data_IF_507723558157
#
_entry.id   IF_507723558157
#
_cell.length_a   1.000
_cell.length_b   1.000
_cell.length_c   1.000
_cell.angle_alpha   90.00
_cell.angle_beta   90.00
_cell.angle_gamma   90.00
#
_symmetry.space_group_name_H-M   'P 1'
#
loop_
_entity.id
_entity.type
_entity.pdbx_description
1 polymer ?
#
# COMPACT_ATOMS: atom_id res chain seq x y z
N UNK A 1 3.51 0.01 -6.22
CA UNK A 1 2.85 -0.43 -5.22
C UNK A 1 1.36 -0.04 -5.46
N UNK A 2 0.97 1.67 -5.22
CA UNK A 2 -0.05 2.13 -5.30
C UNK A 2 -0.93 1.69 -6.69
N UNK A 3 -0.65 1.89 -7.71
CA UNK A 3 -1.81 1.26 -8.62
C UNK A 3 -1.99 -0.19 -8.72
N UNK A 4 -0.90 -1.08 -8.46
CA UNK A 4 -1.30 -2.62 -8.58
C UNK A 4 -0.98 -2.76 -7.34
N UNK A 5 -1.67 -2.67 -6.15
CA UNK A 5 -1.64 -3.52 -5.03
C UNK A 5 -1.73 -4.53 -5.17
N UNK A 6 -0.28 -5.59 -4.56
CA UNK A 6 -0.99 -7.21 -4.37
C UNK A 6 -2.35 -7.67 -3.63
N UNK A 7 -2.91 -6.99 -3.06
CA UNK A 7 -4.00 -6.98 -2.24
C UNK A 7 -4.74 -6.17 -2.64
N UNK A 8 -5.26 -5.95 -3.22
CA UNK A 8 -6.49 -4.73 -3.41
C UNK A 8 -7.45 -4.30 -1.99
N UNK A 9 -7.96 -5.66 -1.76
CA UNK A 9 -9.24 -5.70 -0.40
C UNK A 9 -8.27 -6.18 0.83
N UNK A 10 -7.05 -6.01 0.96
CA UNK A 10 -5.95 -6.61 2.03
C UNK A 10 -6.97 -8.19 2.71
N UNK A 11 -6.44 -8.65 3.96
CA UNK A 11 -6.53 -9.59 4.29
C UNK A 11 -7.97 -9.40 4.72
N UNK A 12 -9.17 -10.02 5.06
CA UNK A 12 -10.49 -10.33 5.67
C UNK A 12 -9.93 -10.27 6.87
N UNK A 13 -10.96 -8.78 7.64
CA UNK A 13 -11.06 -8.98 8.94
C UNK A 13 -12.04 -9.57 9.48
N UNK A 14 -12.51 -9.95 11.03
CA UNK A 14 -13.92 -10.56 11.28
C UNK A 14 -13.79 -9.60 12.57
N UNK A 15 -15.17 -8.84 12.80
CA UNK A 15 -15.82 -8.17 14.13
C UNK A 15 -15.81 -8.80 15.37
N UNK A 16 -15.01 -8.88 16.48
CA UNK A 16 -15.24 -9.70 17.62
C UNK A 16 -16.13 -9.16 18.66
N UNK A 17 -17.12 -7.83 18.23
CA UNK A 17 -18.07 -7.10 18.70
C UNK A 17 -19.10 -6.35 18.14
N UNK A 18 -19.90 -5.88 18.19
CA UNK A 18 -20.65 -4.80 17.30
C UNK A 18 -19.57 -3.60 17.39
N UNK A 19 -19.62 -3.07 16.40
CA UNK A 19 -18.93 -1.69 16.07
C UNK A 19 -19.72 -0.73 15.18
N UNK A 20 -19.78 1.28 15.34
CA UNK A 20 -20.03 1.76 14.46
C UNK A 20 -19.34 2.40 13.90
N UNK A 21 -19.17 2.32 12.78
CA UNK A 21 -18.33 3.51 11.49
C UNK A 21 -19.03 4.19 11.13
N UNK A 22 -18.61 5.62 10.89
CA UNK A 22 -19.68 6.32 10.40
C UNK A 22 -20.94 6.52 10.27
N UNK A 23 -20.98 6.33 11.57
CA UNK A 23 -23.02 6.06 11.68
C UNK A 23 -23.23 4.16 11.16
N UNK A 24 -22.77 4.12 10.74
CA UNK A 24 -23.31 2.40 10.35
C UNK A 24 -22.77 1.34 11.44
N UNK A 25 -24.21 1.18 12.34
CA UNK A 25 -24.01 -0.44 12.69
C UNK A 25 -23.53 -1.36 11.97
N UNK A 26 -22.36 -2.07 12.62
CA UNK A 26 -21.54 -3.17 12.07
C UNK A 26 -21.73 -4.38 13.14
N UNK A 27 -22.36 -5.46 12.85
CA UNK A 27 -23.28 -6.29 13.62
C UNK A 27 -21.46 -7.44 14.13
N UNK A 28 -21.53 -7.96 15.14
CA UNK A 28 -20.39 -8.75 15.50
C UNK A 28 -20.66 -10.10 14.86
N UNK A 29 -19.27 -10.33 14.38
CA UNK A 29 -18.95 -11.81 13.62
C UNK A 29 -18.82 -11.08 11.98
N UNK A 30 -19.22 -10.29 11.79
CA UNK A 30 -19.34 -9.36 10.36
C UNK A 30 -17.67 -10.08 9.78
N UNK A 31 -17.60 -9.58 8.38
CA UNK A 31 -16.42 -10.10 7.94
C UNK A 31 -16.40 -8.81 7.10
N UNK A 32 -15.06 -7.79 7.12
CA UNK A 32 -14.86 -6.71 6.68
C UNK A 32 -13.92 -7.13 5.83
N UNK A 33 -13.77 -6.26 4.89
CA UNK A 33 -12.73 -5.96 3.81
C UNK A 33 -12.01 -4.48 3.55
N UNK A 34 -10.89 -3.87 3.54
CA UNK A 34 -10.33 -2.85 3.18
C UNK A 34 -9.94 -2.56 1.61
N UNK A 35 -10.84 -1.87 1.08
CA UNK A 35 -10.57 -1.50 0.25
C UNK A 35 -9.51 -0.36 -0.39
N UNK A 36 -7.92 -0.83 -0.45
CA UNK A 36 -6.76 -0.57 0.04
C UNK A 36 -6.97 0.65 -1.41
N UNK A 37 -7.33 -0.14 -3.05
CA UNK A 37 -6.95 0.15 -4.44
C UNK A 37 -8.14 1.50 -4.26
N UNK A 38 -9.16 1.47 -3.93
CA UNK A 38 -9.77 2.93 -4.11
C UNK A 38 -9.86 3.38 -3.42
N UNK A 39 -8.82 3.42 -1.99
CA UNK A 39 -8.38 4.44 -1.25
C UNK A 39 -6.76 5.26 -2.12
N UNK A 40 -6.22 4.58 -2.55
CA UNK A 40 -4.93 4.73 -3.01
C UNK A 40 -5.09 5.17 -4.50
N UNK A 41 -6.25 5.74 -5.25
CA UNK A 41 -6.66 5.54 -6.30
C UNK A 41 -7.72 6.87 -5.92
N UNK A 42 -7.50 7.68 -4.89
CA UNK A 42 -8.83 8.41 -5.09
C UNK A 42 -8.44 9.77 -5.49
N UNK A 43 -9.40 10.49 -6.61
CA UNK A 43 -9.35 11.27 -7.16
C UNK A 43 -9.31 12.63 -6.12
N UNK A 44 -10.15 12.57 -4.70
CA UNK A 44 -10.24 13.83 -3.94
C UNK A 44 -9.25 14.19 -3.38
N UNK A 45 -7.87 12.93 -3.45
CA UNK A 45 -6.78 13.02 -2.33
C UNK A 45 -5.17 13.13 -3.34
N UNK A 46 -5.62 12.79 -4.63
CA UNK A 46 -4.48 12.39 -5.23
C UNK A 46 -4.97 13.15 -6.93
N UNK A 47 -4.23 13.44 -6.66
CA UNK A 47 -4.18 14.38 -8.53
C UNK A 47 -4.11 13.07 -9.76
N UNK A 48 -4.85 13.18 -10.41
CA UNK A 48 -4.08 11.86 -11.66
C UNK A 48 -4.17 11.01 -11.28
N UNK A 49 -5.25 10.26 -10.61
CA UNK A 49 -5.19 8.93 -8.95
C UNK A 49 -4.40 7.94 -10.41
N UNK A 50 -4.78 7.63 -11.82
CA UNK A 50 -4.76 6.39 -12.23
C UNK A 50 -3.06 6.33 -13.58
N UNK A 51 -2.35 7.54 -13.31
CA UNK A 51 -1.33 7.99 -14.20
C UNK A 51 -0.07 7.48 -13.01
N UNK A 52 0.79 6.68 -13.80
CA UNK A 52 2.62 5.97 -13.08
C UNK A 52 3.17 7.53 -13.04
N UNK A 53 3.52 8.21 -11.87
CA UNK A 53 4.03 9.78 -11.53
C UNK A 53 4.45 9.15 -10.58
N UNK A 54 5.72 8.63 -10.77
CA UNK A 54 6.76 8.68 -9.31
C UNK A 54 7.27 9.54 -8.37
N UNK A 55 7.71 10.63 -9.59
CA UNK A 55 7.82 11.91 -8.86
C UNK A 55 7.24 12.69 -7.42
N UNK A 56 5.38 12.27 -7.72
CA UNK A 56 4.92 12.66 -6.22
C UNK A 56 5.61 12.17 -5.13
N UNK A 57 6.29 11.29 -4.88
CA UNK A 57 6.72 10.39 -3.79
C UNK A 57 8.25 10.94 -3.40
N UNK A 58 8.92 12.12 -4.21
CA UNK A 58 9.92 12.02 -3.88
C UNK A 58 10.73 13.45 -3.70
N UNK A 59 9.60 14.44 -2.93
CA UNK A 59 9.62 15.46 -2.28
C UNK A 59 8.78 15.60 -1.23
N UNK A 60 7.56 14.45 -1.01
CA UNK A 60 6.61 14.57 0.33
C UNK A 60 8.02 13.77 1.20
N UNK A 61 8.22 14.07 2.75
CA UNK A 61 9.14 13.44 3.66
C UNK A 61 7.80 12.56 3.96
N UNK A 62 7.97 11.45 3.36
CA UNK A 62 7.34 10.33 3.11
C UNK A 62 8.10 9.23 4.13
N UNK A 63 8.30 9.30 5.91
CA UNK A 63 8.67 8.51 6.65
C UNK A 63 8.68 6.81 6.18
N UNK A 64 9.54 6.66 5.19
CA UNK A 64 9.21 4.50 5.19
C UNK A 64 8.82 3.99 6.14
N UNK A 65 9.05 4.54 7.90
CA UNK A 65 9.14 3.51 9.28
C UNK A 65 8.06 3.51 10.29
N UNK A 66 7.14 4.51 9.90
CA UNK A 66 5.75 4.24 10.50
C UNK A 66 4.73 4.59 10.72
N UNK A 67 4.91 6.47 10.61
CA UNK A 67 4.05 7.14 11.06
C UNK A 67 2.61 7.39 10.27
N UNK A 68 2.96 7.55 8.99
CA UNK A 68 1.85 7.75 8.62
C UNK A 68 0.69 7.02 7.14
N UNK A 69 -0.75 7.14 7.77
CA UNK A 69 -1.85 6.43 6.93
C UNK A 69 -1.28 6.28 5.42
N UNK A 70 -0.38 7.04 4.88
CA UNK A 70 -0.37 6.47 3.34
C UNK A 70 0.37 5.12 3.60
N UNK A 71 1.14 4.03 4.23
CA UNK A 71 1.13 3.28 4.37
C UNK A 71 0.62 1.60 4.36
N UNK A 72 -1.16 2.26 3.95
CA UNK A 72 -2.16 1.29 4.20
C UNK A 72 -2.35 0.09 2.97
N UNK A 73 -1.24 0.02 2.08
CA UNK A 73 -0.77 -0.45 1.31
C UNK A 73 -0.42 -2.01 1.41
N UNK A 74 0.22 -1.95 3.02
CA UNK A 74 0.57 -3.73 3.36
C UNK A 74 -0.17 -3.55 4.45
N UNK A 75 -1.31 -3.15 4.77
CA UNK A 75 -2.25 -3.38 6.06
C UNK A 75 -1.67 -1.74 7.15
N UNK A 76 -2.36 -1.86 7.82
CA UNK A 76 -2.30 -0.98 9.49
C UNK A 76 -2.37 -1.40 11.49
N UNK A 77 -2.15 -1.05 11.59
CA UNK A 77 -2.78 -1.51 13.12
C UNK A 77 -2.35 -2.86 13.07
N UNK A 78 -3.00 -3.91 14.35
CA UNK A 78 -2.66 -4.99 14.70
C UNK A 78 -2.16 -6.19 13.84
N UNK A 79 -2.79 -6.04 12.52
CA UNK A 79 -2.84 -7.33 11.57
C UNK A 79 -1.81 -6.39 10.25
N UNK A 80 -0.88 -5.48 10.67
CA UNK A 80 0.36 -5.05 9.43
C UNK A 80 0.77 -6.38 9.02
N UNK A 81 1.18 -6.17 7.53
CA UNK A 81 2.07 -6.97 7.20
C UNK A 81 3.49 -7.30 7.85
N UNK A 82 3.93 -8.29 8.55
CA UNK A 82 5.17 -8.66 9.28
C UNK A 82 5.60 -8.64 8.17
N UNK A 83 5.81 -9.11 6.57
CA UNK A 83 7.12 -8.89 5.98
C UNK A 83 7.22 -7.66 5.24
N UNK A 84 6.57 -6.12 5.59
CA UNK A 84 6.22 -4.93 4.98
C UNK A 84 8.71 -4.88 4.27
N UNK A 85 8.74 -4.69 6.04
CA UNK A 85 10.34 -4.25 5.70
C UNK A 85 11.17 -4.83 5.01
N UNK A 86 11.16 -6.47 5.15
CA UNK A 86 11.81 -7.59 3.71
C UNK A 86 11.02 -7.18 2.35
N UNK A 87 10.02 -6.75 1.91
CA UNK A 87 9.40 -6.62 0.98
C UNK A 87 10.35 -5.36 0.15
N UNK A 88 10.16 -4.44 1.11
CA UNK A 88 10.75 -3.17 0.62
C UNK A 88 11.87 -2.83 0.05
N UNK A 89 13.11 -3.39 0.89
CA UNK A 89 14.50 -4.12 0.76
C UNK A 89 14.55 -4.54 -0.45
N UNK A 90 13.50 -5.92 -0.63
CA UNK A 90 13.60 -6.86 -2.21
C UNK A 90 13.54 -6.49 -3.23
N UNK A 91 12.27 -5.15 -3.18
CA UNK A 91 11.75 -4.32 -4.38
C UNK A 91 12.90 -3.75 -4.72
N UNK A 92 13.50 -2.47 -3.80
CA UNK A 92 14.34 -2.02 -3.92
C UNK A 92 16.13 -2.66 -4.41
N UNK A 93 16.18 -3.96 -4.14
CA UNK A 93 17.12 -4.69 -4.57
C UNK A 93 17.03 -5.38 -5.93
N UNK A 94 15.93 -5.56 -6.66
CA UNK A 94 15.68 -6.18 -8.08
C UNK A 94 15.63 -4.83 -8.76
N UNK A 95 15.11 -3.66 -8.19
CA UNK A 95 15.37 -2.08 -9.25
C UNK A 95 16.70 -2.24 -9.63
N UNK A 96 17.62 -2.28 -8.96
CA UNK A 96 18.93 -1.95 -8.82
C UNK A 96 19.18 -2.73 -9.26
N UNK A 97 19.31 -4.05 -9.09
CA UNK A 97 19.78 -5.30 -10.13
C UNK A 97 19.50 -5.52 -11.35
N UNK A 98 18.14 -5.41 -11.72
CA UNK A 98 17.66 -5.10 -12.95
C UNK A 98 18.23 -3.88 -13.92
N UNK A 99 18.69 -2.63 -13.04
CA UNK A 99 19.21 -1.76 -13.87
C UNK A 99 20.68 -1.97 -14.03
N UNK A 100 21.54 -2.89 -13.36
CA UNK A 100 22.86 -3.10 -13.74
C UNK A 100 23.30 -3.63 -14.72
N UNK A 101 22.05 -4.83 -14.98
CA UNK A 101 22.06 -5.73 -15.58
C UNK A 101 21.78 -5.34 -17.03
N UNK A 102 20.78 -4.65 -17.32
CA UNK A 102 20.00 -3.55 -18.28
C UNK A 102 21.40 -2.84 -18.86
N UNK A 103 22.71 -2.37 -18.14
CA UNK A 103 23.24 -1.43 -18.80
C UNK A 103 24.55 -2.40 -19.29
N UNK A 104 24.62 -3.35 -18.66
CA UNK A 104 26.01 -4.42 -19.23
C UNK A 104 25.25 -4.59 -20.83
N UNK A 105 23.73 -4.99 -20.52
CA UNK A 105 23.42 -5.69 -22.09
C UNK A 105 23.05 -4.32 -22.98
N UNK A 106 23.14 -3.52 -22.41
CA UNK A 106 23.53 -2.02 -23.19
C UNK A 106 24.72 -1.30 -23.76
N UNK A 107 25.67 -2.06 -23.24
CA UNK A 107 26.86 -1.56 -23.35
C UNK A 107 27.77 -2.70 -23.97
N UNK A 108 27.56 -4.15 -24.46
CA UNK A 108 27.79 -4.71 -25.28
C UNK A 108 26.89 -4.63 -26.32
#
# INVERSE_FOLDING_TARGET
>A
MRLHPSSPLLLPHYTDQEAVIHGCIIPKHTQVFVNVWSILTDPAYLDYPTRFKADRFMNLGIDVWGNDCKKILLGAGRHICLGSNISMRMAGLLVILCMVLTRSCLVD
#
